data_IF_228188889777
#
_entry.id   IF_228188889777
#
_cell.length_a   1.000
_cell.length_b   1.000
_cell.length_c   1.000
_cell.angle_alpha   90.00
_cell.angle_beta   90.00
_cell.angle_gamma   90.00
#
_symmetry.space_group_name_H-M   'P 1'
#
loop_
_entity.id
_entity.type
_entity.pdbx_description
1 polymer ?
#
# COMPACT_ATOMS: atom_id res chain seq x y z
N UNK A 1 33.52 16.43 -10.26
CA UNK A 1 32.37 16.82 -9.80
C UNK A 1 31.17 16.46 -9.74
N UNK A 2 31.45 16.54 -8.03
CA UNK A 2 29.89 16.03 -7.49
C UNK A 2 28.50 16.05 -8.00
N UNK A 3 27.59 15.16 -8.00
CA UNK A 3 26.21 15.45 -8.70
C UNK A 3 25.77 16.30 -7.82
N UNK A 4 24.53 16.97 -8.45
CA UNK A 4 24.11 18.21 -7.63
C UNK A 4 23.38 17.84 -6.22
N UNK A 5 22.97 16.27 -5.99
CA UNK A 5 22.11 15.18 -5.31
C UNK A 5 23.20 15.29 -4.32
N UNK A 6 24.26 15.74 -4.32
CA UNK A 6 25.51 15.90 -3.11
C UNK A 6 26.19 16.66 -2.18
N UNK A 7 25.32 18.25 -2.81
CA UNK A 7 25.68 19.08 -2.23
C UNK A 7 24.80 19.61 -0.86
N UNK A 8 23.44 19.50 -1.56
CA UNK A 8 22.55 19.29 -0.50
C UNK A 8 22.25 18.61 0.49
N UNK A 9 23.35 17.21 0.96
CA UNK A 9 23.50 16.58 1.69
C UNK A 9 23.76 16.85 2.67
N UNK A 10 25.18 17.36 3.02
CA UNK A 10 26.08 17.74 4.43
C UNK A 10 25.53 18.27 5.16
N UNK A 11 25.59 17.24 6.20
CA UNK A 11 24.74 18.60 7.20
C UNK A 11 23.09 17.87 7.57
N UNK A 12 22.48 17.09 6.47
CA UNK A 12 21.26 16.71 6.88
C UNK A 12 21.17 15.91 8.34
N UNK A 13 19.63 15.83 8.56
CA UNK A 13 19.15 15.35 9.69
C UNK A 13 19.47 13.43 9.41
N UNK A 14 19.20 13.38 8.04
CA UNK A 14 19.88 12.01 7.84
C UNK A 14 21.49 11.81 8.14
N UNK A 15 22.15 12.69 7.90
CA UNK A 15 23.67 12.60 7.79
C UNK A 15 23.67 11.96 9.13
N UNK A 16 23.54 13.11 9.80
CA UNK A 16 24.03 13.24 11.37
C UNK A 16 23.15 12.22 12.54
N UNK A 17 22.10 11.56 11.97
CA UNK A 17 21.83 10.07 12.33
C UNK A 17 22.09 8.84 11.74
N UNK A 18 22.27 8.72 10.68
CA UNK A 18 22.98 7.71 9.56
C UNK A 18 24.26 7.09 10.51
N UNK A 19 24.40 5.60 11.27
CA UNK A 19 25.46 5.36 11.37
C UNK A 19 26.59 5.00 10.30
N UNK A 20 27.92 5.20 10.27
CA UNK A 20 28.79 5.47 9.31
C UNK A 20 29.03 4.11 8.51
N UNK A 21 28.76 2.77 8.68
CA UNK A 21 28.70 1.79 8.34
C UNK A 21 26.89 1.80 7.49
N UNK A 22 26.12 2.52 7.26
CA UNK A 22 24.49 2.30 7.37
C UNK A 22 24.57 3.02 6.14
N UNK A 23 24.24 2.14 4.78
CA UNK A 23 24.20 2.99 3.49
C UNK A 23 23.17 3.46 3.58
N UNK A 24 23.11 4.70 2.73
CA UNK A 24 22.24 5.83 2.46
C UNK A 24 21.65 5.17 1.31
N UNK A 25 20.20 5.36 1.14
CA UNK A 25 19.23 5.03 -0.20
C UNK A 25 18.51 6.38 -0.38
N UNK A 26 18.26 5.71 -2.09
CA UNK A 26 17.69 6.58 -2.56
C UNK A 26 16.50 5.77 -3.65
N UNK A 27 15.21 6.23 -3.49
CA UNK A 27 14.29 5.65 -4.67
C UNK A 27 13.59 7.03 -5.60
N UNK A 28 13.87 6.78 -6.83
CA UNK A 28 13.53 7.34 -7.41
C UNK A 28 12.81 7.05 -8.93
N UNK A 29 11.79 7.46 -9.48
CA UNK A 29 10.60 6.69 -10.38
C UNK A 29 9.81 7.32 -10.42
N UNK A 30 8.47 6.81 -11.28
CA UNK A 30 7.01 7.35 -11.74
C UNK A 30 6.09 6.41 -11.56
N UNK A 31 5.10 6.84 -11.08
CA UNK A 31 4.03 5.84 -10.71
C UNK A 31 2.59 6.24 -11.89
N UNK A 32 1.49 5.70 -12.33
CA UNK A 32 0.75 6.14 -13.47
C UNK A 32 -0.03 6.70 -12.58
N UNK A 33 -0.68 8.02 -12.74
CA UNK A 33 -1.99 8.36 -11.48
C UNK A 33 -1.82 9.59 -10.99
N UNK A 34 -2.89 10.12 -10.01
CA UNK A 34 -2.68 11.14 -9.78
C UNK A 34 -2.28 11.57 -8.40
N UNK A 35 -1.49 12.99 -8.18
CA UNK A 35 -0.62 13.10 -6.69
C UNK A 35 -1.79 13.21 -5.44
N UNK A 36 -3.41 13.04 -5.80
CA UNK A 36 -4.33 12.60 -4.76
C UNK A 36 -4.16 11.38 -4.59
N UNK A 37 -4.39 10.76 -5.78
CA UNK A 37 -4.54 8.98 -5.52
C UNK A 37 -3.18 8.91 -5.22
N UNK A 38 -1.71 9.17 -5.24
CA UNK A 38 -1.12 8.42 -4.28
C UNK A 38 -0.97 8.77 -2.79
N UNK A 39 -1.19 10.38 -2.25
CA UNK A 39 -2.05 10.45 -0.77
C UNK A 39 -2.81 10.04 -0.64
N UNK A 40 -4.11 9.38 -1.06
CA UNK A 40 -5.24 8.87 -0.83
C UNK A 40 -5.09 7.10 -0.27
N UNK A 41 -4.03 6.67 -1.06
CA UNK A 41 -3.41 5.23 -1.06
C UNK A 41 -2.11 5.57 0.04
N UNK A 42 -1.59 5.99 -0.15
CA UNK A 42 -0.56 6.17 1.45
C UNK A 42 -1.12 6.09 2.47
N UNK A 43 -2.59 7.20 2.79
CA UNK A 43 -3.03 7.57 4.02
C UNK A 43 -3.57 6.34 4.50
N UNK A 44 -3.26 5.95 6.07
CA UNK A 44 -3.01 5.21 7.12
C UNK A 44 -3.39 5.21 8.42
N UNK A 45 -4.36 6.15 8.76
CA UNK A 45 -4.63 6.72 10.08
C UNK A 45 -5.10 6.21 11.53
N UNK A 46 -5.68 4.83 10.80
CA UNK A 46 -5.70 4.01 11.77
C UNK A 46 -4.81 2.60 11.68
N UNK A 47 -4.64 1.49 12.56
CA UNK A 47 -4.34 0.17 12.78
C UNK A 47 -4.68 -0.51 11.67
N UNK A 48 -6.09 -0.71 11.50
CA UNK A 48 -7.48 -1.08 10.83
C UNK A 48 -7.11 -0.64 9.08
N UNK A 49 -6.80 0.69 9.26
CA UNK A 49 -6.20 1.22 7.22
C UNK A 49 -4.65 1.09 7.43
N UNK A 50 -4.34 0.85 7.79
CA UNK A 50 -2.77 0.40 8.06
C UNK A 50 -2.23 -0.95 7.51
N UNK A 51 -3.13 -1.88 8.40
CA UNK A 51 -3.25 -3.34 8.06
C UNK A 51 -3.87 -3.62 7.23
N UNK A 52 -4.73 -3.06 6.22
CA UNK A 52 -5.28 -2.69 4.70
C UNK A 52 -4.69 -2.66 3.82
N UNK A 53 -3.80 -1.77 3.99
CA UNK A 53 -2.35 -0.86 2.97
C UNK A 53 -1.76 -1.68 2.79
N UNK A 54 -1.10 -2.28 3.64
CA UNK A 54 -0.39 -3.58 3.49
C UNK A 54 -0.22 -4.67 2.98
N UNK A 55 -1.93 -5.36 3.32
CA UNK A 55 -2.30 -6.41 2.07
C UNK A 55 -2.37 -6.23 0.98
N UNK A 56 -2.38 -4.71 0.59
CA UNK A 56 -2.36 -4.50 -1.18
C UNK A 56 -1.10 -4.09 -1.52
N UNK A 57 -0.13 -3.46 -0.52
CA UNK A 57 1.18 -2.64 -1.29
C UNK A 57 2.50 -3.78 -0.37
N UNK A 58 2.24 -4.31 0.20
CA UNK A 58 3.07 -5.99 0.55
C UNK A 58 4.56 -5.03 0.91
N UNK A 59 4.11 -4.55 2.08
CA UNK A 59 5.53 -3.61 2.82
C UNK A 59 6.08 -5.11 3.77
N UNK A 60 5.53 -6.34 3.93
CA UNK A 60 5.60 -7.40 5.06
C UNK A 60 5.49 -6.61 6.20
N UNK A 61 4.88 -5.83 6.84
CA UNK A 61 4.53 -5.86 8.02
C UNK A 61 4.04 -7.30 8.81
N UNK A 62 4.79 -7.55 9.87
CA UNK A 62 3.65 -8.57 11.15
C UNK A 62 3.25 -7.91 11.78
N UNK A 63 3.17 -6.95 12.50
CA UNK A 63 2.47 -6.26 13.44
C UNK A 63 2.87 -4.42 13.46
N UNK A 64 1.49 -4.08 13.49
CA UNK A 64 1.49 -2.60 13.27
C UNK A 64 0.55 -1.84 14.22
N UNK A 65 1.01 -0.91 15.05
CA UNK A 65 0.21 -0.24 15.96
C UNK A 65 0.22 1.64 16.03
N UNK A 66 -0.71 2.25 15.99
CA UNK A 66 -0.68 3.54 15.99
C UNK A 66 -0.88 3.94 17.27
N UNK A 67 0.30 4.28 18.29
CA UNK A 67 0.50 4.60 19.95
C UNK A 67 -0.11 5.92 20.31
N UNK A 68 -0.13 6.79 19.25
CA UNK A 68 -0.44 8.37 19.48
C UNK A 68 -0.76 8.78 18.17
N UNK A 69 -1.86 9.52 18.13
CA UNK A 69 -2.12 10.67 16.87
C UNK A 69 -2.09 12.04 17.57
N UNK A 70 -1.20 12.76 17.24
CA UNK A 70 -1.01 13.96 17.44
C UNK A 70 -1.45 15.16 16.53
N UNK A 71 -1.64 14.79 15.46
CA UNK A 71 -2.53 15.35 14.09
C UNK A 71 -3.62 14.69 13.15
N UNK A 72 -4.61 14.82 13.56
CA UNK A 72 -5.74 14.00 12.39
C UNK A 72 -5.57 15.00 10.97
N UNK A 73 -6.55 14.53 9.72
CA UNK A 73 -6.46 14.81 8.68
C UNK A 73 -7.71 16.15 9.44
N UNK A 74 -7.96 16.75 8.37
CA UNK A 74 -9.02 17.84 8.17
C UNK A 74 -9.83 18.30 6.95
N UNK A 75 -10.78 19.08 6.78
CA UNK A 75 -10.97 19.72 5.17
C UNK A 75 -10.64 20.34 3.98
N UNK A 76 -9.24 21.08 4.57
CA UNK A 76 -8.19 21.53 4.15
C UNK A 76 -7.36 20.38 3.75
N UNK A 77 -6.88 20.06 4.68
CA UNK A 77 -5.92 18.71 4.00
C UNK A 77 -6.29 17.02 4.45
N UNK A 78 -6.62 16.31 3.78
CA UNK A 78 -7.64 15.31 3.97
C UNK A 78 -6.78 13.93 4.12
N UNK A 79 -5.43 14.30 3.48
CA UNK A 79 -4.45 12.95 3.99
C UNK A 79 -3.57 13.83 5.17
N UNK A 80 -3.21 14.40 5.86
CA UNK A 80 -2.72 15.09 6.89
C UNK A 80 -2.79 13.90 8.17
N UNK A 81 -1.51 13.64 8.93
CA UNK A 81 -1.29 13.07 9.55
C UNK A 81 -0.10 13.19 10.45
N UNK A 82 0.04 13.34 11.48
CA UNK A 82 1.14 12.82 12.30
C UNK A 82 0.80 12.64 13.48
N UNK A 83 1.67 11.48 13.64
CA UNK A 83 1.85 10.33 15.17
C UNK A 83 3.22 9.71 15.64
N UNK A 84 2.38 8.50 16.34
CA UNK A 84 3.73 7.93 16.94
C UNK A 84 3.42 6.40 16.55
N UNK A 85 3.84 5.74 15.60
CA UNK A 85 3.90 4.73 15.33
C UNK A 85 4.93 3.35 15.52
N UNK A 86 4.64 2.36 15.87
CA UNK A 86 4.99 0.97 16.21
C UNK A 86 4.79 0.00 15.24
N UNK A 87 5.82 -0.40 14.96
CA UNK A 87 5.57 -1.52 13.57
C UNK A 87 6.89 -2.76 13.98
N UNK A 88 6.73 -4.05 13.48
CA UNK A 88 7.48 -5.02 13.37
C UNK A 88 7.56 -5.44 11.70
N UNK A 89 9.01 -6.05 11.43
CA UNK A 89 8.82 -6.52 10.35
C UNK A 89 8.88 -7.83 10.01
N UNK A 90 8.10 -8.59 8.93
CA UNK A 90 8.62 -9.96 8.61
C UNK A 90 9.77 -10.26 8.17
N UNK A 91 10.30 -11.18 8.22
CA UNK A 91 11.69 -11.60 7.86
C UNK A 91 11.60 -12.60 6.47
N UNK A 92 12.37 -12.87 5.45
CA UNK A 92 12.09 -13.98 4.32
C UNK A 92 11.93 -15.03 5.34
N UNK A 93 11.29 -15.94 5.03
CA UNK A 93 10.91 -17.04 5.45
C UNK A 93 12.27 -17.94 5.57
N UNK A 94 13.40 -17.84 4.07
CA UNK A 94 14.51 -18.69 4.35
C UNK A 94 15.82 -18.30 5.37
N UNK A 95 15.33 -16.93 6.09
CA UNK A 95 16.14 -16.28 7.17
C UNK A 95 15.65 -16.70 8.28
N UNK A 96 14.45 -17.35 8.64
CA UNK A 96 13.33 -17.45 9.61
C UNK A 96 15.08 -18.71 10.57
N UNK A 97 15.18 -18.15 11.65
CA UNK A 97 16.03 -18.93 13.10
C UNK A 97 17.52 -18.22 12.61
N UNK A 98 17.86 -17.58 11.81
CA UNK A 98 19.17 -17.03 11.49
C UNK A 98 18.72 -16.10 11.69
N UNK A 99 17.91 -14.76 11.30
CA UNK A 99 17.93 -13.60 11.69
C UNK A 99 16.77 -13.40 12.55
N UNK A 100 17.69 -12.66 13.87
CA UNK A 100 16.84 -11.75 15.11
C UNK A 100 15.41 -10.99 14.14
N UNK A 101 14.44 -10.76 14.92
CA UNK A 101 13.48 -10.32 14.88
C UNK A 101 13.61 -8.86 15.01
N UNK A 102 13.74 -7.64 14.32
CA UNK A 102 13.38 -6.48 14.11
C UNK A 102 11.61 -5.33 14.51
N UNK A 103 11.91 -4.90 15.35
CA UNK A 103 11.20 -3.26 15.32
C UNK A 103 11.34 -2.06 15.15
N UNK A 104 10.72 -1.39 14.94
CA UNK A 104 10.99 0.20 15.01
C UNK A 104 9.71 0.96 14.91
N UNK A 105 10.02 2.08 15.95
CA UNK A 105 9.40 2.98 16.70
C UNK A 105 9.59 4.30 15.84
N UNK A 106 8.75 4.75 15.19
CA UNK A 106 8.67 5.96 14.38
C UNK A 106 7.82 7.38 15.22
N UNK A 107 7.79 8.17 14.99
CA UNK A 107 7.33 9.23 14.13
C UNK A 107 6.90 9.66 13.19
N UNK A 108 5.97 9.38 12.48
CA UNK A 108 5.74 9.66 10.77
C UNK A 108 4.36 10.90 10.86
N UNK A 109 4.70 11.60 9.74
CA UNK A 109 4.07 12.41 9.30
C UNK A 109 3.80 12.98 7.70
N UNK A 110 2.33 13.14 7.08
CA UNK A 110 1.67 13.05 6.13
C UNK A 110 1.23 14.48 5.57
N UNK A 111 0.86 14.54 4.53
CA UNK A 111 0.12 15.36 4.05
C UNK A 111 0.38 16.11 2.62
N UNK A 112 0.02 17.36 2.40
CA UNK A 112 0.30 17.74 1.20
C UNK A 112 1.00 19.53 1.57
N UNK A 113 2.02 19.68 0.86
CA UNK A 113 2.44 20.95 0.63
C UNK A 113 2.62 22.00 -0.39
N UNK A 114 3.21 22.78 -0.29
CA UNK A 114 4.08 23.79 -1.69
C UNK A 114 5.27 23.80 -1.48
N UNK A 115 6.03 23.09 -2.57
CA UNK A 115 7.32 23.51 -2.72
C UNK A 115 8.08 24.87 -3.21
N UNK A 116 9.30 24.97 -3.05
CA UNK A 116 10.41 26.24 -3.65
C UNK A 116 9.56 27.00 -4.26
N UNK A 117 9.12 26.43 -5.82
CA UNK A 117 8.21 27.31 -6.83
C UNK A 117 6.29 27.31 -6.72
N UNK A 118 6.08 26.98 -5.17
CA UNK A 118 4.57 27.06 -5.22
C UNK A 118 3.77 25.80 -5.39
N UNK A 119 4.97 24.92 -6.01
CA UNK A 119 3.86 23.56 -6.76
C UNK A 119 3.63 22.83 -5.62
N UNK A 120 2.09 22.11 -5.64
CA UNK A 120 1.74 21.16 -4.93
C UNK A 120 3.06 19.52 -4.92
N UNK A 121 2.91 19.37 -3.08
CA UNK A 121 3.82 18.22 -3.14
C UNK A 121 3.58 17.32 -2.11
N UNK A 122 3.08 16.29 -2.51
CA UNK A 122 2.61 15.21 -1.16
C UNK A 122 4.15 14.54 -0.32
N UNK A 123 3.69 14.60 0.67
CA UNK A 123 5.29 14.19 1.28
C UNK A 123 4.22 13.31 2.33
N UNK A 124 5.53 12.36 2.28
CA UNK A 124 5.51 11.28 4.14
C UNK A 124 7.06 11.10 4.13
N UNK A 125 6.82 11.35 5.38
CA UNK A 125 8.16 11.12 6.76
C UNK A 125 7.92 10.47 7.63
N UNK A 126 8.68 9.75 7.87
CA UNK A 126 9.28 8.32 8.36
C UNK A 126 10.48 8.79 9.18
N UNK A 127 10.36 8.94 10.66
CA UNK A 127 11.86 9.13 11.81
C UNK A 127 11.83 8.40 12.93
N UNK A 128 12.82 7.41 12.98
CA UNK A 128 12.44 7.05 14.46
C UNK A 128 12.70 7.50 16.10
N UNK A 129 11.74 7.69 16.79
CA UNK A 129 11.94 8.44 18.38
C UNK A 129 12.19 7.26 18.86
N UNK A 130 12.43 7.61 20.46
CA UNK A 130 12.82 7.20 21.09
C UNK A 130 11.86 7.66 22.20
N UNK A 131 10.79 6.79 23.13
CA UNK A 131 10.02 7.00 24.80
C UNK A 131 10.32 6.12 25.30
N UNK A 132 10.42 6.88 26.59
CA UNK A 132 10.29 5.86 27.78
C UNK A 132 9.16 5.12 28.04
N UNK A 133 8.05 5.34 27.33
CA UNK A 133 6.40 4.19 28.04
C UNK A 133 6.88 2.91 26.67
N UNK A 134 8.04 3.25 25.87
CA UNK A 134 7.67 2.04 24.62
C UNK A 134 9.16 1.58 24.61
N UNK A 135 9.44 1.00 25.73
CA UNK A 135 11.05 0.48 25.92
C UNK A 135 11.25 -0.55 24.21
N UNK A 136 12.47 -0.78 24.46
CA UNK A 136 13.47 -2.17 23.50
C UNK A 136 12.48 -3.07 23.80
N UNK A 137 12.16 -4.39 23.16
CA UNK A 137 11.61 -5.59 23.72
C UNK A 137 13.25 -6.83 23.36
N UNK A 138 14.26 -6.17 23.73
CA UNK A 138 15.61 -7.14 24.08
C UNK A 138 15.26 -8.33 24.48
N UNK A 139 14.65 -8.01 25.54
CA UNK A 139 13.90 -9.88 26.80
C UNK A 139 13.27 -10.55 25.36
N UNK A 140 12.60 -10.14 24.39
CA UNK A 140 11.68 -11.09 23.88
C UNK A 140 12.65 -11.22 22.31
N UNK A 141 14.01 -11.27 22.81
CA UNK A 141 14.74 -11.19 21.49
C UNK A 141 14.64 -10.42 20.45
N UNK A 142 13.91 -9.48 20.64
CA UNK A 142 13.37 -8.42 19.09
C UNK A 142 14.48 -7.19 19.31
N UNK A 143 14.91 -6.79 18.13
CA UNK A 143 16.29 -5.53 18.28
C UNK A 143 15.27 -4.29 17.61
N UNK A 144 15.39 -3.43 18.41
CA UNK A 144 14.94 -1.98 18.04
C UNK A 144 16.13 -1.97 16.92
N UNK A 145 15.33 -1.41 15.61
CA UNK A 145 15.92 -0.31 14.40
C UNK A 145 15.80 0.68 14.81
N UNK A 146 16.37 1.67 13.82
CA UNK A 146 16.30 2.92 13.32
C UNK A 146 16.25 3.38 11.85
N UNK A 147 15.38 4.53 11.65
CA UNK A 147 14.99 4.47 10.29
C UNK A 147 14.94 6.05 10.05
N UNK A 148 15.07 6.38 8.84
CA UNK A 148 14.80 8.20 8.71
C UNK A 148 14.49 7.81 7.13
N UNK A 149 13.13 8.57 6.76
CA UNK A 149 12.91 8.48 5.39
C UNK A 149 12.09 9.26 4.86
N UNK A 150 11.97 10.01 3.95
CA UNK A 150 11.83 11.35 3.23
C UNK A 150 11.25 11.66 1.65
N UNK A 151 10.13 10.83 1.90
CA UNK A 151 9.32 10.40 0.92
C UNK A 151 8.85 11.97 0.04
N UNK A 152 8.62 12.76 -1.16
CA UNK A 152 8.05 13.29 -2.09
C UNK A 152 7.21 13.24 -3.15
N UNK A 153 5.84 13.35 -3.64
CA UNK A 153 5.51 13.29 -4.45
C UNK A 153 5.11 13.83 -5.01
N UNK A 154 5.22 14.31 -6.76
CA UNK A 154 5.17 15.24 -7.49
C UNK A 154 4.03 14.66 -8.52
N UNK A 155 3.25 15.54 -9.03
CA UNK A 155 2.31 15.40 -10.02
C UNK A 155 3.28 15.67 -11.44
N UNK A 156 4.06 14.89 -12.29
CA UNK A 156 4.55 14.99 -13.35
C UNK A 156 3.80 14.59 -15.13
N UNK A 157 3.11 15.96 -14.89
CA UNK A 157 1.95 15.70 -16.23
C UNK A 157 0.65 14.91 -15.84
N UNK A 158 -0.07 15.09 -16.94
CA UNK A 158 -0.95 13.99 -16.82
C UNK A 158 -1.21 12.49 -16.76
N UNK A 159 -1.91 12.10 -15.53
CA UNK A 159 -1.89 10.94 -15.32
C UNK A 159 -0.29 10.19 -14.79
N UNK A 160 0.79 10.85 -14.24
CA UNK A 160 1.88 10.42 -13.56
C UNK A 160 2.18 10.92 -12.53
N UNK A 161 2.66 10.77 -11.35
CA UNK A 161 3.28 11.08 -10.29
C UNK A 161 4.71 10.57 -10.01
N UNK A 162 5.78 11.48 -10.16
CA UNK A 162 7.28 11.60 -9.68
C UNK A 162 7.31 10.77 -7.62
N UNK A 163 8.13 10.36 -7.68
CA UNK A 163 8.42 9.77 -6.32
C UNK A 163 10.09 9.74 -6.50
N UNK A 164 10.06 10.49 -5.41
CA UNK A 164 11.59 10.71 -4.76
C UNK A 164 11.10 9.99 -3.29
N UNK A 165 12.93 9.50 -2.90
CA UNK A 165 12.54 9.08 -1.17
C UNK A 165 14.50 9.10 -1.29
N UNK A 166 14.49 9.93 -0.11
CA UNK A 166 16.22 9.71 0.71
C UNK A 166 16.04 9.17 1.78
N UNK A 167 17.03 8.57 2.66
CA UNK A 167 16.89 7.83 3.74
C UNK A 167 17.76 6.62 4.18
N UNK A 168 17.79 6.22 4.73
CA UNK A 168 17.93 4.92 5.93
C UNK A 168 17.46 3.94 6.58
N UNK A 169 17.90 2.97 6.39
CA UNK A 169 17.35 2.32 7.51
C UNK A 169 18.49 1.56 7.98
N UNK A 170 18.96 1.09 9.47
CA UNK A 170 19.80 0.88 10.38
C UNK A 170 19.04 -0.16 10.93
N UNK A 171 19.04 -1.25 10.72
CA UNK A 171 18.31 -2.62 11.36
C UNK A 171 19.16 -2.78 12.56
N UNK A 172 20.24 -2.45 13.11
CA UNK A 172 21.09 -3.09 14.50
C UNK A 172 21.36 -4.54 14.10
N UNK A 173 22.36 -4.64 15.03
CA UNK A 173 22.83 -6.17 15.12
C UNK A 173 24.00 -6.00 14.41
N UNK A 174 23.73 -7.66 14.33
CA UNK A 174 24.98 -8.25 13.10
C UNK A 174 24.03 -8.75 12.13
N UNK A 175 23.35 -7.77 11.31
CA UNK A 175 23.07 -7.84 10.18
C UNK A 175 24.07 -7.27 8.66
N UNK A 176 24.20 -8.41 8.41
CA UNK A 176 24.91 -8.58 6.90
C UNK A 176 24.82 -7.16 6.00
N UNK A 177 25.58 -6.16 6.00
CA UNK A 177 25.18 -5.02 5.07
C UNK A 177 23.95 -5.43 3.43
N UNK A 178 24.60 -5.96 2.94
CA UNK A 178 23.91 -6.66 1.53
C UNK A 178 22.22 -6.80 1.73
N UNK A 179 21.79 -7.34 2.93
CA UNK A 179 20.64 -7.74 3.24
C UNK A 179 19.92 -6.91 4.07
N UNK A 180 20.62 -6.30 4.70
CA UNK A 180 20.63 -4.98 5.03
C UNK A 180 19.29 -3.63 4.35
N UNK A 181 20.43 -3.78 2.97
CA UNK A 181 20.16 -2.55 1.89
C UNK A 181 18.85 -3.41 0.72
N UNK A 182 19.37 -5.09 0.76
CA UNK A 182 17.95 -5.29 0.29
C UNK A 182 16.79 -5.34 0.38
N UNK A 183 16.37 -5.27 2.30
CA UNK A 183 15.25 -5.68 2.94
C UNK A 183 15.13 -4.22 2.44
N UNK A 184 15.33 -3.04 3.03
CA UNK A 184 15.09 -1.51 3.20
C UNK A 184 14.65 -1.23 1.53
N UNK A 185 15.68 -1.85 0.63
CA UNK A 185 15.22 -1.50 -0.80
C UNK A 185 13.65 -1.88 -1.58
N UNK A 186 14.12 -3.26 -1.21
CA UNK A 186 12.12 -4.11 -1.38
C UNK A 186 10.83 -3.01 -0.51
N UNK A 187 11.63 -2.80 0.87
CA UNK A 187 10.28 -1.98 1.16
C UNK A 187 10.04 -0.19 0.65
N UNK A 188 11.19 0.08 0.59
CA UNK A 188 10.86 1.59 -0.55
C UNK A 188 10.20 0.87 -1.50
N UNK A 189 10.62 -0.04 -2.51
CA UNK A 189 9.52 -0.42 -3.48
C UNK A 189 8.52 -0.50 -3.77
N UNK A 190 8.20 -1.44 -2.59
CA UNK A 190 6.62 -1.28 -2.00
C UNK A 190 5.44 0.04 -2.39
N UNK A 191 6.36 1.26 -2.08
CA UNK A 191 5.92 2.75 -1.95
C UNK A 191 5.07 2.87 -3.15
N UNK A 192 5.76 2.26 -4.38
CA UNK A 192 4.91 2.28 -5.38
C UNK A 192 3.58 2.00 -5.72
N UNK A 193 3.69 0.59 -4.77
CA UNK A 193 1.78 0.24 -4.93
C UNK A 193 0.80 0.92 -4.06
N UNK A 194 1.19 2.37 -3.74
CA UNK A 194 0.35 3.47 -3.03
C UNK A 194 -1.22 3.70 -4.02
N UNK A 195 -0.48 3.91 -5.27
CA UNK A 195 -2.10 3.98 -6.33
C UNK A 195 -2.76 2.83 -6.61
N UNK A 196 -1.99 1.61 -6.49
CA UNK A 196 -2.90 0.50 -7.28
C UNK A 196 -3.95 0.55 -5.66
N UNK A 197 -3.36 0.57 -4.80
CA UNK A 197 -4.29 0.69 -3.45
C UNK A 197 -5.37 1.64 -3.56
N UNK A 198 -4.85 2.84 -3.53
CA UNK A 198 -6.06 3.83 -3.69
C UNK A 198 -7.23 3.50 -4.80
N UNK A 199 -6.58 2.84 -5.90
CA UNK A 199 -8.26 2.33 -6.71
C UNK A 199 -8.68 0.82 -5.98
N UNK A 200 -7.85 0.27 -5.09
CA UNK A 200 -8.74 -0.58 -4.42
C UNK A 200 -9.72 0.22 -3.36
N UNK A 201 -9.14 1.21 -2.83
CA UNK A 201 -9.91 2.35 -2.19
C UNK A 201 -11.21 2.32 -2.79
N UNK A 202 -11.29 3.42 -3.86
CA UNK A 202 -12.59 3.85 -4.85
C UNK A 202 -13.06 2.47 -5.02
N UNK A 203 -12.37 1.46 -5.21
CA UNK A 203 -13.42 0.46 -6.06
C UNK A 203 -14.65 -0.38 -4.78
N UNK A 204 -13.71 -0.13 -3.29
CA UNK A 204 -15.02 -0.75 -2.38
C UNK A 204 -15.94 0.48 -2.29
N UNK A 205 -15.57 1.93 -2.22
CA UNK A 205 -16.23 2.82 -2.18
C UNK A 205 -17.31 2.65 -3.08
N UNK A 206 -17.25 2.42 -4.51
CA UNK A 206 -18.14 2.30 -5.81
C UNK A 206 -19.02 1.54 -5.44
N UNK A 207 -18.55 0.28 -4.83
CA UNK A 207 -19.62 -1.06 -4.07
C UNK A 207 -20.48 -0.77 -3.52
N UNK A 208 -20.15 -0.12 -2.77
CA UNK A 208 -21.19 0.28 -1.19
C UNK A 208 -21.94 0.93 -1.78
N UNK A 209 -21.95 2.21 -2.71
CA UNK A 209 -22.69 2.87 -2.70
C UNK A 209 -24.06 2.45 -4.25
N UNK A 210 -23.48 2.11 -5.06
CA UNK A 210 -23.86 1.03 -6.18
C UNK A 210 -24.69 0.05 -5.39
N UNK A 211 -24.36 -0.82 -4.36
CA UNK A 211 -25.21 -1.83 -3.59
C UNK A 211 -26.25 -1.50 -3.17
N UNK A 212 -26.33 -0.17 -2.48
CA UNK A 212 -27.81 0.55 -2.42
C UNK A 212 -28.80 0.66 -2.70
N UNK A 213 -28.37 1.70 -4.02
CA UNK A 213 -28.85 2.12 -5.13
C UNK A 213 -29.36 0.75 -5.81
N UNK A 214 -28.58 -0.51 -5.92
CA UNK A 214 -29.19 -1.61 -7.01
C UNK A 214 -30.43 -2.48 -6.11
N UNK A 215 -30.14 -2.56 -4.33
CA UNK A 215 -31.11 -3.33 -3.45
C UNK A 215 -31.90 -2.32 -3.56
N UNK A 216 -32.51 -1.08 -3.51
CA UNK A 216 -33.84 -0.97 -4.06
C UNK A 216 -34.39 -0.70 -5.04
N UNK A 217 -33.72 -1.46 -6.35
CA UNK A 217 -34.01 -1.19 -7.63
C UNK A 217 -34.55 -2.81 -8.09
N UNK A 218 -34.36 -4.15 -7.23
CA UNK A 218 -34.67 -5.48 -7.69
C UNK A 218 -35.73 -5.64 -6.84
N UNK A 219 -36.80 -6.13 -7.74
CA UNK A 219 -37.94 -7.40 -7.46
C UNK A 219 -38.29 -8.30 -8.38
N UNK A 220 -36.99 -8.34 -9.16
CA UNK A 220 -37.01 -9.44 -10.00
C UNK A 220 -35.78 -9.98 -10.26
N UNK A 221 -35.72 -11.61 -10.90
CA UNK A 221 -34.35 -12.47 -11.16
C UNK A 221 -34.30 -11.83 -13.01
N UNK A 222 -33.23 -11.47 -13.06
CA UNK A 222 -33.04 -11.06 -14.76
C UNK A 222 -32.37 -12.54 -15.21
N UNK A 223 -32.58 -12.68 -15.86
CA UNK A 223 -33.00 -14.01 -17.19
C UNK A 223 -31.21 -13.71 -17.25
N UNK A 224 -30.22 -14.72 -17.19
CA UNK A 224 -28.85 -14.61 -17.42
C UNK A 224 -28.67 -13.99 -18.95
N UNK A 225 -28.22 -13.23 -19.18
CA UNK A 225 -27.70 -12.71 -20.31
C UNK A 225 -26.63 -13.52 -21.09
N UNK A 226 -27.19 -13.92 -22.71
CA UNK A 226 -25.82 -14.32 -23.36
C UNK A 226 -24.93 -13.43 -24.65
N UNK A 227 -24.93 -12.47 -23.94
CA UNK A 227 -24.00 -11.66 -24.39
C UNK A 227 -22.78 -10.91 -23.68
N UNK A 228 -21.76 -10.31 -24.03
CA UNK A 228 -21.01 -9.60 -23.13
C UNK A 228 -21.91 -7.87 -23.19
N UNK A 229 -22.26 -7.67 -21.95
CA UNK A 229 -22.40 -6.01 -22.13
C UNK A 229 -21.72 -5.10 -22.51
N UNK A 230 -20.96 -5.28 -22.39
CA UNK A 230 -19.54 -4.52 -22.83
C UNK A 230 -19.14 -4.23 -24.41
N UNK A 231 -19.45 -5.32 -25.40
CA UNK A 231 -19.03 -5.48 -26.48
C UNK A 231 -19.39 -6.17 -27.07
N UNK A 232 -21.28 -6.76 -26.51
CA UNK A 232 -22.00 -7.16 -26.95
C UNK A 232 -21.59 -8.64 -27.67
N UNK A 233 -20.46 -8.95 -27.98
CA UNK A 233 -20.15 -10.77 -27.99
C UNK A 233 -21.16 -11.57 -27.48
N UNK A 234 -21.78 -12.55 -28.54
CA UNK A 234 -22.36 -13.47 -27.79
C UNK A 234 -21.43 -14.63 -27.01
N UNK A 235 -21.73 -15.20 -26.00
CA UNK A 235 -21.00 -15.99 -25.36
C UNK A 235 -21.04 -17.50 -26.16
N UNK A 236 -19.98 -18.30 -26.55
CA UNK A 236 -20.19 -19.26 -27.69
C UNK A 236 -21.16 -20.19 -26.66
N UNK A 237 -22.38 -21.15 -26.98
CA UNK A 237 -22.82 -22.20 -26.49
C UNK A 237 -22.03 -23.58 -27.25
N UNK A 238 -21.23 -23.94 -27.63
CA UNK A 238 -20.41 -25.13 -28.00
C UNK A 238 -19.43 -25.34 -28.06
N UNK A 239 -18.69 -26.16 -27.43
CA UNK A 239 -17.51 -26.45 -27.35
C UNK A 239 -17.73 -27.75 -28.06
N UNK A 240 -16.46 -27.60 -29.08
CA UNK A 240 -16.06 -28.38 -30.33
C UNK A 240 -14.63 -27.76 -31.58
N UNK A 241 -15.61 -26.79 -31.75
CA UNK A 241 -13.69 -26.20 -32.88
C UNK A 241 -13.82 -25.04 -33.17
N UNK A 242 -14.03 -24.19 -31.61
CA UNK A 242 -13.38 -22.55 -31.92
C UNK A 242 -12.02 -22.45 -31.43
N UNK A 243 -11.05 -22.24 -32.83
CA UNK A 243 -9.96 -21.12 -31.99
C UNK A 243 -10.32 -19.59 -31.82
N UNK A 244 -10.26 -19.83 -30.72
CA UNK A 244 -10.78 -18.17 -30.45
C UNK A 244 -11.75 -18.01 -29.60
N UNK A 245 -11.72 -18.26 -28.28
CA UNK A 245 -11.72 -18.57 -26.78
C UNK A 245 -12.99 -17.20 -26.17
N UNK A 246 -14.14 -17.51 -26.80
CA UNK A 246 -15.27 -16.47 -25.86
C UNK A 246 -15.44 -17.31 -24.68
N UNK A 247 -14.67 -17.73 -23.33
CA UNK A 247 -15.41 -18.45 -22.12
C UNK A 247 -16.62 -17.59 -21.84
N UNK A 248 -17.10 -18.28 -21.06
CA UNK A 248 -18.44 -18.23 -19.96
C UNK A 248 -18.38 -16.93 -19.53
N UNK A 249 -19.37 -15.81 -20.06
CA UNK A 249 -19.56 -14.66 -18.99
C UNK A 249 -19.76 -14.56 -17.60
N UNK A 250 -18.91 -13.52 -17.31
CA UNK A 250 -19.09 -13.86 -15.18
C UNK A 250 -20.17 -12.02 -15.05
N UNK A 251 -20.67 -11.78 -13.92
CA UNK A 251 -21.66 -10.72 -13.47
C UNK A 251 -20.33 -9.71 -13.16
N UNK A 252 -20.66 -8.82 -13.26
CA UNK A 252 -19.62 -7.19 -12.53
C UNK A 252 -20.01 -7.46 -10.82
N UNK A 253 -18.72 -7.07 -10.28
CA UNK A 253 -18.99 -6.79 -8.31
C UNK A 253 -19.86 -5.99 -8.40
N UNK A 254 -19.58 -4.58 -8.94
CA UNK A 254 -20.45 -3.58 -9.00
C UNK A 254 -21.92 -3.29 -9.75
N UNK A 255 -21.77 -3.61 -11.31
CA UNK A 255 -22.72 -3.48 -12.11
C UNK A 255 -23.96 -4.34 -12.09
N UNK A 256 -23.38 -6.20 -11.76
CA UNK A 256 -24.24 -6.71 -11.48
C UNK A 256 -24.28 -7.43 -13.16
N UNK A 257 -23.79 -6.86 -14.45
CA UNK A 257 -24.07 -6.63 -15.59
C UNK A 257 -23.28 -8.26 -16.39
N UNK A 258 -23.38 -8.95 -16.88
CA UNK A 258 -22.44 -10.02 -17.72
C UNK A 258 -21.65 -9.14 -18.38
N UNK A 259 -20.37 -9.90 -18.38
CA UNK A 259 -19.04 -9.01 -18.93
C UNK A 259 -17.89 -10.59 -19.24
N UNK A 260 -17.36 -10.33 -20.84
CA UNK A 260 -16.23 -11.42 -21.25
C UNK A 260 -15.40 -11.30 -20.47
N UNK A 261 -14.24 -12.52 -20.69
CA UNK A 261 -13.29 -12.09 -19.78
C UNK A 261 -12.18 -10.81 -20.73
N UNK A 262 -12.20 -10.65 -21.73
CA UNK A 262 -11.49 -9.59 -22.09
C UNK A 262 -11.80 -7.86 -21.53
N UNK A 263 -13.43 -8.08 -21.53
CA UNK A 263 -13.79 -6.64 -20.71
C UNK A 263 -13.78 -6.89 -19.53
N UNK A 264 -13.16 -7.43 -18.58
CA UNK A 264 -13.31 -7.94 -17.07
C UNK A 264 -11.50 -7.68 -16.71
N UNK A 265 -11.40 -7.41 -15.87
CA UNK A 265 -10.41 -7.36 -14.91
C UNK A 265 -10.54 -8.34 -13.43
N UNK A 266 -9.93 -9.07 -13.12
CA UNK A 266 -9.66 -9.47 -11.53
C UNK A 266 -9.07 -8.43 -10.60
N UNK A 267 -9.55 -7.99 -9.43
CA UNK A 267 -8.69 -7.48 -8.17
C UNK A 267 -8.77 -8.41 -7.09
N UNK A 268 -7.78 -8.72 -6.72
CA UNK A 268 -7.94 -8.76 -5.08
C UNK A 268 -8.07 -7.95 -4.20
N UNK A 269 -8.93 -8.03 -3.34
CA UNK A 269 -9.94 -7.21 -2.53
C UNK A 269 -9.65 -7.77 -0.98
N UNK A 270 -9.24 -7.21 -0.05
CA UNK A 270 -8.87 -7.54 1.33
C UNK A 270 -10.62 -7.81 1.74
N UNK A 271 -11.23 -8.54 2.24
CA UNK A 271 -11.98 -8.60 3.20
C UNK A 271 -12.39 -8.85 4.67
N UNK A 272 -11.14 -9.13 5.26
CA UNK A 272 -10.96 -9.52 6.52
C UNK A 272 -9.68 -9.31 6.95
N UNK A 273 -9.02 -8.75 7.82
CA UNK A 273 -7.96 -8.68 8.47
C UNK A 273 -8.19 -9.23 10.13
N UNK A 274 -7.53 -10.26 10.30
CA UNK A 274 -7.95 -10.27 11.80
C UNK A 274 -6.86 -9.85 13.01
N UNK A 275 -7.52 -9.91 14.56
CA UNK A 275 -6.41 -9.11 15.35
C UNK A 275 -5.29 -9.84 15.10
N UNK A 276 -4.72 -11.30 15.02
CA UNK A 276 -3.48 -11.85 14.95
C UNK A 276 -3.00 -11.21 13.69
N UNK A 277 -3.47 -10.68 12.62
CA UNK A 277 -2.86 -9.68 11.49
C UNK A 277 -3.08 -10.42 10.14
N UNK A 278 -4.07 -11.86 9.56
CA UNK A 278 -3.99 -12.42 9.32
C UNK A 278 -4.90 -11.81 8.48
N UNK A 279 -4.56 -11.84 6.99
CA UNK A 279 -5.21 -11.24 5.61
C UNK A 279 -6.48 -11.81 5.03
N UNK A 280 -7.57 -12.16 4.96
CA UNK A 280 -8.77 -12.95 3.75
C UNK A 280 -8.67 -12.07 2.64
N UNK A 281 -7.90 -12.06 1.32
CA UNK A 281 -8.57 -11.91 0.62
C UNK A 281 -9.34 -12.46 -0.84
N UNK A 282 -10.47 -11.86 -1.11
CA UNK A 282 -11.32 -12.27 -2.27
C UNK A 282 -10.52 -11.72 -3.77
N UNK A 283 -10.78 -12.62 -4.77
CA UNK A 283 -11.17 -12.40 -6.08
C UNK A 283 -12.36 -11.73 -7.14
N UNK A 284 -12.54 -10.37 -6.94
CA UNK A 284 -13.46 -9.87 -7.41
C UNK A 284 -13.48 -9.59 -9.15
N UNK A 285 -14.33 -9.76 -9.31
CA UNK A 285 -14.67 -9.60 -11.05
C UNK A 285 -14.91 -8.05 -11.36
N UNK A 286 -14.48 -6.99 -11.87
CA UNK A 286 -14.79 -5.98 -12.38
C UNK A 286 -14.88 -5.91 -13.93
N UNK A 287 -16.34 -5.10 -14.05
CA UNK A 287 -15.99 -4.74 -15.87
C UNK A 287 -15.25 -3.27 -15.62
N UNK A 288 -14.67 -3.35 -17.35
CA UNK A 288 -13.60 -2.33 -17.47
C UNK A 288 -14.15 -0.72 -17.13
N UNK A 289 -15.71 -0.75 -16.99
CA UNK A 289 -16.54 0.54 -17.25
C UNK A 289 -16.58 1.03 -15.27
N UNK A 290 -16.76 -0.05 -14.75
CA UNK A 290 -16.65 0.42 -13.25
C UNK A 290 -15.41 0.16 -12.94
N UNK A 291 -14.43 -0.04 -13.71
CA UNK A 291 -12.99 -0.22 -13.29
C UNK A 291 -12.43 1.59 -13.59
N UNK A 292 -12.80 1.97 -14.52
CA UNK A 292 -12.70 3.72 -14.92
C UNK A 292 -13.03 4.54 -14.21
N UNK A 293 -14.48 3.75 -14.49
CA UNK A 293 -15.79 4.68 -13.03
C UNK A 293 -14.95 4.93 -11.85
N UNK A 294 -14.44 3.96 -11.35
CA UNK A 294 -13.46 4.10 -9.96
C UNK A 294 -12.61 4.77 -9.89
N UNK A 295 -11.74 4.78 -11.29
CA UNK A 295 -10.42 5.14 -11.28
C UNK A 295 -10.78 7.36 -11.44
N UNK A 296 -11.73 7.34 -12.28
CA UNK A 296 -12.07 8.98 -12.05
C UNK A 296 -12.48 9.42 -11.05
N UNK A 297 -13.08 8.52 -9.87
CA UNK A 297 -13.87 9.39 -8.67
C UNK A 297 -12.51 10.04 -8.00
N UNK A 298 -13.04 11.30 -7.85
CA UNK A 298 -12.06 12.02 -6.92
C UNK A 298 -12.03 11.75 -5.56
N UNK A 299 -10.26 11.56 -5.83
CA UNK A 299 -10.05 10.92 -4.25
C UNK A 299 -9.45 11.88 -3.44
N UNK A 300 -9.94 13.48 -3.23
CA UNK A 300 -10.16 14.21 -2.30
C UNK A 300 -11.45 14.37 -1.87
N UNK A 301 -12.54 14.37 -2.25
CA UNK A 301 -13.83 14.05 -1.99
C UNK A 301 -14.04 12.61 -1.29
N UNK A 302 -13.22 11.95 -1.55
CA UNK A 302 -13.53 10.49 -1.12
C UNK A 302 -13.13 10.84 0.60
N UNK A 303 -12.12 10.95 0.55
CA UNK A 303 -11.12 11.52 1.99
C UNK A 303 -12.55 11.98 2.36
N UNK A 304 -12.83 12.97 2.10
CA UNK A 304 -13.33 14.18 2.83
C UNK A 304 -14.99 13.51 3.41
N UNK A 305 -15.33 12.30 2.84
CA UNK A 305 -16.25 11.61 3.35
C UNK A 305 -16.15 10.68 4.13
N UNK A 306 -14.98 9.52 3.98
CA UNK A 306 -14.78 9.36 5.01
C UNK A 306 -14.32 10.22 6.47
N UNK A 307 -13.78 11.57 6.41
CA UNK A 307 -13.38 12.42 7.60
C UNK A 307 -14.92 12.39 8.61
N UNK A 308 -16.21 12.61 7.53
CA UNK A 308 -17.03 12.93 7.67
C UNK A 308 -18.33 11.92 8.73
N UNK A 309 -18.11 10.85 8.15
CA UNK A 309 -18.76 9.74 8.61
C UNK A 309 -17.96 9.03 10.06
N UNK A 310 -16.34 9.52 9.93
CA UNK A 310 -15.88 8.82 11.03
C UNK A 310 -16.29 10.13 12.50
N UNK A 311 -16.59 10.93 11.89
CA UNK A 311 -16.80 11.94 12.82
C UNK A 311 -18.85 11.91 13.85
N UNK A 312 -19.19 11.59 12.84
CA UNK A 312 -20.56 11.04 12.67
C UNK A 312 -21.01 9.89 14.02
N UNK A 313 -19.91 8.83 13.69
CA UNK A 313 -19.73 8.07 14.75
C UNK A 313 -19.33 8.40 15.93
N UNK A 314 -18.24 9.04 15.94
CA UNK A 314 -17.63 9.60 17.27
C UNK A 314 -18.38 10.69 18.24
N UNK A 315 -19.36 10.94 17.22
CA UNK A 315 -20.84 11.91 18.47
C UNK A 315 -21.98 10.96 18.58
N UNK A 316 -22.08 9.64 18.20
CA UNK A 316 -23.12 8.78 18.64
C UNK A 316 -22.61 8.01 19.39
N UNK A 317 -21.35 7.68 19.85
CA UNK A 317 -20.82 7.11 21.14
C UNK A 317 -20.96 7.39 22.20
N UNK A 318 -21.11 9.04 22.22
CA UNK A 318 -20.66 9.67 22.98
C UNK A 318 -22.23 9.99 23.47
N UNK A 319 -23.22 9.22 23.32
CA UNK A 319 -24.87 9.17 24.06
C UNK A 319 -25.30 7.49 24.07
N UNK A 320 -24.20 6.53 25.23
CA UNK A 320 -25.11 5.17 24.68
C UNK A 320 -24.01 4.45 25.23
N UNK A 321 -24.14 3.60 26.32
CA UNK A 321 -23.12 2.72 27.01
C UNK A 321 -23.13 0.78 26.08
N UNK A 322 -21.60 0.88 26.03
CA UNK A 322 -21.44 -0.63 25.48
C UNK A 322 -22.43 -1.57 24.41
N UNK A 323 -21.67 -1.28 23.04
CA UNK A 323 -21.96 -2.74 22.11
C UNK A 323 -20.94 -2.95 21.39
N UNK A 324 -20.53 -3.72 20.96
CA UNK A 324 -19.40 -3.64 20.06
C UNK A 324 -19.53 -2.94 18.40
N UNK A 325 -19.04 -2.87 17.57
CA UNK A 325 -18.60 -2.28 16.69
C UNK A 325 -19.56 -3.12 15.15
N UNK A 326 -20.18 -2.80 14.50
CA UNK A 326 -21.02 -4.05 13.76
C UNK A 326 -20.13 -4.06 12.90
N UNK A 327 -19.77 -5.23 12.40
CA UNK A 327 -18.81 -5.89 10.86
C UNK A 327 -20.48 -5.53 10.22
N UNK A 328 -19.78 -4.84 8.83
CA UNK A 328 -20.38 -5.34 7.69
C UNK A 328 -20.39 -6.45 7.21
N UNK A 329 -21.49 -7.19 7.24
CA UNK A 329 -21.38 -8.69 6.75
C UNK A 329 -21.59 -8.76 5.45
N UNK A 330 -20.54 -8.72 4.42
CA UNK A 330 -20.88 -9.50 2.82
C UNK A 330 -21.71 -10.67 2.64
N UNK A 331 -22.41 -10.22 2.37
CA UNK A 331 -23.55 -11.34 2.20
C UNK A 331 -23.37 -12.23 0.74
N UNK A 332 -22.33 -12.90 1.06
CA UNK A 332 -21.88 -14.05 0.10
C UNK A 332 -23.18 -14.39 -0.11
N UNK A 333 -23.96 -14.29 -1.43
CA UNK A 333 -24.77 -14.80 -1.91
C UNK A 333 -24.01 -16.75 -2.89
N UNK A 334 -25.10 -17.38 -2.66
CA UNK A 334 -24.03 -18.43 -3.30
C UNK A 334 -24.13 -18.90 -4.51
N UNK A 335 -23.01 -18.69 -5.08
CA UNK A 335 -23.00 -19.35 -6.68
C UNK A 335 -22.07 -20.33 -6.37
N UNK A 336 -22.72 -21.57 -7.15
CA UNK A 336 -21.70 -22.76 -6.79
C UNK A 336 -20.63 -22.73 -7.82
N UNK A 337 -19.67 -22.04 -7.39
CA UNK A 337 -18.33 -22.29 -8.25
C UNK A 337 -17.69 -23.50 -7.31
N UNK A 338 -16.81 -24.90 -7.92
CA UNK A 338 -16.33 -25.78 -7.33
C UNK A 338 -14.87 -25.73 -6.62
N UNK A 339 -14.94 -24.99 -5.67
CA UNK A 339 -13.97 -24.55 -5.17
C UNK A 339 -13.00 -26.31 -4.20
N UNK A 340 -12.26 -26.55 -5.45
CA UNK A 340 -11.10 -27.40 -4.53
C UNK A 340 -10.27 -26.80 -3.51
N UNK A 341 -10.54 -26.78 -2.41
CA UNK A 341 -10.24 -26.68 -1.27
C UNK A 341 -8.40 -26.94 -1.29
N UNK A 342 -7.81 -26.26 -1.46
CA UNK A 342 -6.22 -26.44 -1.43
C UNK A 342 -5.67 -25.95 -0.56
N UNK A 343 -4.97 -26.72 0.64
CA UNK A 343 -4.83 -26.67 1.53
C UNK A 343 -3.08 -25.53 1.72
N UNK A 344 -3.38 -24.51 0.99
CA UNK A 344 -1.21 -23.71 0.95
C UNK A 344 -1.29 -22.75 1.29
N UNK A 345 0.04 -23.04 2.17
CA UNK A 345 0.64 -21.74 3.13
C UNK A 345 1.09 -20.39 2.07
N UNK A 346 1.16 -19.26 2.83
CA UNK A 346 1.49 -17.81 2.54
C UNK A 346 2.48 -17.75 1.20
N UNK A 347 3.53 -18.58 1.60
CA UNK A 347 4.50 -19.16 0.17
C UNK A 347 4.30 -19.29 -1.21
N UNK A 348 3.29 -20.10 -1.59
CA UNK A 348 2.97 -20.60 -3.00
C UNK A 348 2.37 -20.18 -3.42
N UNK A 349 1.40 -18.68 -3.09
CA UNK A 349 0.50 -17.52 -3.41
C UNK A 349 1.69 -16.85 -4.03
N UNK A 350 2.63 -15.95 -3.37
CA UNK A 350 3.37 -15.10 -4.60
C UNK A 350 4.17 -15.62 -5.58
N UNK A 351 4.09 -16.78 -6.01
CA UNK A 351 4.95 -17.52 -7.57
C UNK A 351 4.07 -17.31 -8.75
N UNK A 352 2.91 -16.60 -8.58
CA UNK A 352 1.67 -17.01 -9.85
C UNK A 352 0.97 -15.51 -10.43
N UNK A 353 1.19 -14.92 -9.66
CA UNK A 353 -0.11 -13.39 -9.86
C UNK A 353 0.20 -12.04 -10.16
N UNK A 354 1.68 -11.65 -9.96
CA UNK A 354 2.07 -10.11 -10.43
C UNK A 354 2.97 -10.20 -10.81
N UNK A 355 3.19 -10.14 -12.44
CA UNK A 355 4.60 -9.43 -13.00
C UNK A 355 3.94 -7.99 -13.69
N UNK A 356 4.61 -7.51 -12.60
CA UNK A 356 4.82 -6.08 -12.20
C UNK A 356 6.25 -5.67 -13.40
N UNK A 357 6.21 -4.84 -14.36
CA UNK A 357 7.63 -4.93 -15.05
C UNK A 357 8.06 -4.31 -14.29
N UNK A 358 9.23 -4.85 -13.61
CA UNK A 358 10.02 -4.38 -12.95
C UNK A 358 11.60 -4.43 -13.64
N UNK A 359 11.61 -3.06 -14.75
CA UNK A 359 13.07 -2.54 -14.66
C UNK A 359 13.67 -1.20 -14.16
N UNK A 360 14.32 -2.08 -13.35
CA UNK A 360 15.07 -1.30 -12.05
C UNK A 360 16.40 -2.01 -12.38
N UNK A 361 17.59 -1.61 -12.37
CA UNK A 361 18.53 -1.94 -12.55
C UNK A 361 19.53 -1.20 -11.28
N UNK A 362 20.01 -2.01 -10.35
CA UNK A 362 20.63 -1.46 -9.02
C UNK A 362 21.87 -1.07 -9.78
N UNK A 363 22.34 0.18 -9.78
CA UNK A 363 23.66 0.69 -9.72
C UNK A 363 23.86 0.65 -8.94
N UNK A 364 24.88 0.17 -7.94
CA UNK A 364 26.35 0.45 -7.25
C UNK A 364 27.23 0.90 -7.77
N UNK A 365 27.23 2.31 -7.58
CA UNK A 365 28.58 3.19 -8.12
C UNK A 365 29.53 3.11 -6.91
N UNK A 366 30.74 1.75 -6.63
CA UNK A 366 31.66 1.90 -6.05
C UNK A 366 32.74 2.98 -5.81
N UNK A 367 32.80 4.20 -5.87
CA UNK A 367 33.75 5.00 -5.67
C UNK A 367 34.63 4.79 -4.53
N UNK A 368 36.01 3.77 -4.96
CA UNK A 368 36.99 3.02 -4.09
C UNK A 368 37.82 4.80 -4.31
N UNK A 369 37.68 5.13 -3.32
CA UNK A 369 39.23 6.21 -2.78
C UNK A 369 40.33 5.07 -2.54
N UNK A 370 41.56 5.34 -3.07
CA UNK A 370 42.54 4.47 -2.67
C UNK A 370 42.97 5.43 -1.81
N UNK A 371 43.63 4.97 -0.32
CA UNK A 371 44.61 6.24 0.41
C UNK A 371 45.66 6.31 0.29
N UNK A 372 46.19 7.17 0.01
CA UNK A 372 47.56 7.76 0.07
C UNK A 372 48.47 6.99 0.94
N UNK A 373 49.73 6.53 0.39
CA UNK A 373 50.86 6.64 1.32
C UNK A 373 51.77 7.90 2.45
N UNK A 374 51.74 7.77 3.47
CA UNK A 374 52.67 9.15 3.84
C UNK A 374 54.20 8.82 3.41
N UNK A 375 54.70 9.67 2.43
CA UNK A 375 56.15 10.10 2.20
C UNK A 375 56.76 9.98 3.47
N UNK A 376 57.87 9.16 3.98
CA UNK A 376 58.92 8.71 4.60
C UNK A 376 59.99 10.22 4.17
N UNK A 377 60.25 10.67 5.34
CA UNK A 377 61.32 12.31 5.14
C UNK A 377 62.60 10.87 5.28
N UNK A 378 63.30 11.62 4.51
CA UNK A 378 64.67 11.71 4.04
C UNK A 378 65.23 13.11 3.66
#
# INVERSE_FOLDING_TARGET
PLSPSSLVAEGSIQEKRRRSSVSLLVLHGTVDGTLDDSMFGAFAATDHAWKWRSSHVNDRLDDARILATVRGPTSKDPFRFLGIKWFAKEHPAVLTGILQRRDFLIMEATGLTADSEGEKVGYFLMHSVVLRDVPELSGMGILRGELSFCFILRQAGSGKVELYCRGFSDPHGEMIERVSVAIAAEALICSAGVVDYAYIKKLTWLMKHKSEQIQHRHSRPEARSNHCESCSKTFAKFTFLAVGSTGKGSACQICRRVVCAKCSVVKKMTVDVSSTGAVKQCALKFCLGCLLEAKEKPAWEMALEGLEMSSESSSTCASGSSAGTPHPRFTSLPYKTHHRSDHRSYSEYQRAGTRVYRKGRMATEFSRKKPERPESLK
#
